data_IF_686595372938
#
_entry.id   IF_686595372938
#
_cell.length_a   1.000
_cell.length_b   1.000
_cell.length_c   1.000
_cell.angle_alpha   90.00
_cell.angle_beta   90.00
_cell.angle_gamma   90.00
#
_symmetry.space_group_name_H-M   'P 1'
#
loop_
_entity.id
_entity.type
_entity.pdbx_description
1 polymer ?
#
# COMPACT_ATOMS: atom_id res chain seq x y z
N UNK A 1 -10.81 -35.76 7.04
CA UNK A 1 -9.43 -35.05 6.34
C UNK A 1 -9.16 -33.74 6.82
N UNK A 2 -8.15 -33.79 8.15
CA UNK A 2 -7.95 -32.19 8.09
C UNK A 2 -6.52 -31.83 6.73
N UNK A 3 -7.25 -30.58 6.45
CA UNK A 3 -6.01 -29.65 5.96
C UNK A 3 -4.98 -29.18 6.54
N UNK A 4 -4.08 -29.42 6.52
CA UNK A 4 -3.27 -28.87 7.67
C UNK A 4 -3.07 -27.28 6.67
N UNK A 5 -3.00 -26.23 7.38
CA UNK A 5 -2.87 -24.55 7.01
C UNK A 5 -1.67 -24.46 6.18
N UNK A 6 -1.83 -24.28 4.94
CA UNK A 6 -0.57 -23.96 3.80
C UNK A 6 0.18 -23.15 4.56
N UNK A 7 1.61 -23.62 3.99
CA UNK A 7 2.44 -23.06 4.66
C UNK A 7 3.24 -21.83 4.04
N UNK A 8 2.84 -20.77 5.30
CA UNK A 8 2.78 -19.09 4.56
C UNK A 8 3.90 -18.97 4.15
N UNK A 9 5.11 -19.37 5.18
CA UNK A 9 6.60 -19.03 4.85
C UNK A 9 7.18 -19.50 3.23
N UNK A 10 6.83 -20.96 3.01
CA UNK A 10 6.86 -21.39 1.44
C UNK A 10 6.36 -20.56 0.66
N UNK A 11 5.07 -19.90 0.81
CA UNK A 11 4.51 -18.99 -0.24
C UNK A 11 5.28 -17.44 -0.47
N UNK A 12 5.46 -16.71 0.84
CA UNK A 12 6.04 -15.43 0.72
C UNK A 12 7.42 -15.81 -0.18
N UNK A 13 8.21 -16.31 -0.14
CA UNK A 13 9.32 -16.55 -0.90
C UNK A 13 9.44 -16.76 -2.31
N UNK A 14 8.48 -17.67 -2.61
CA UNK A 14 8.10 -18.06 -4.00
C UNK A 14 7.12 -16.83 -4.88
N UNK A 15 6.49 -15.78 -4.23
CA UNK A 15 5.90 -15.00 -4.50
C UNK A 15 7.21 -13.99 -4.52
N UNK A 16 8.28 -13.19 -4.19
CA UNK A 16 9.23 -12.56 -3.85
C UNK A 16 10.30 -12.78 -5.12
N UNK A 17 10.26 -13.99 -5.35
CA UNK A 17 11.21 -15.26 -6.56
C UNK A 17 10.37 -14.49 -7.70
N UNK A 18 9.32 -15.12 -7.52
CA UNK A 18 8.22 -15.01 -8.99
C UNK A 18 8.53 -13.75 -9.52
N UNK A 19 8.37 -12.50 -8.82
CA UNK A 19 8.17 -11.34 -9.22
C UNK A 19 9.11 -10.29 -8.91
N UNK A 20 10.77 -10.38 -8.20
CA UNK A 20 12.02 -10.08 -8.40
C UNK A 20 12.77 -10.21 -9.23
N UNK A 21 12.73 -11.69 -10.07
CA UNK A 21 13.34 -12.22 -10.72
C UNK A 21 13.51 -12.11 -12.08
N UNK A 22 11.78 -11.81 -12.71
CA UNK A 22 12.34 -10.94 -13.73
C UNK A 22 12.00 -11.80 -15.49
N UNK A 23 10.69 -12.53 -14.82
CA UNK A 23 9.81 -12.51 -16.45
C UNK A 23 8.77 -11.84 -16.44
N UNK A 24 8.37 -10.75 -15.54
CA UNK A 24 6.56 -9.87 -15.28
C UNK A 24 7.58 -8.53 -16.72
N UNK A 25 7.62 -9.13 -17.66
CA UNK A 25 7.46 -7.67 -18.53
C UNK A 25 6.96 -7.42 -19.29
N UNK A 26 5.57 -7.82 -19.33
CA UNK A 26 4.52 -7.27 -20.02
C UNK A 26 3.51 -6.55 -19.34
N UNK A 27 3.01 -5.29 -19.77
CA UNK A 27 2.04 -3.87 -19.79
C UNK A 27 0.50 -4.28 -19.26
N UNK A 28 0.34 -3.61 -18.06
CA UNK A 28 -0.81 -4.01 -17.23
C UNK A 28 -0.98 -5.40 -17.14
N UNK A 29 -1.43 -6.40 -17.73
CA UNK A 29 -2.04 -7.76 -17.53
C UNK A 29 -1.29 -8.43 -16.45
N UNK A 30 -0.30 -8.04 -15.70
CA UNK A 30 0.30 -8.48 -14.26
C UNK A 30 -0.49 -7.51 -13.56
N UNK A 31 -0.65 -6.77 -13.03
CA UNK A 31 -0.73 -5.45 -11.69
C UNK A 31 -2.01 -6.55 -11.10
N UNK A 32 -3.15 -6.85 -11.66
CA UNK A 32 -4.22 -8.16 -11.05
C UNK A 32 -3.75 -9.39 -11.11
N UNK A 33 -2.64 -9.91 -11.58
CA UNK A 33 -2.24 -10.86 -10.67
C UNK A 33 -1.60 -10.79 -9.87
N UNK A 34 -0.71 -10.31 -9.68
CA UNK A 34 0.77 -9.62 -8.64
C UNK A 34 -0.07 -9.29 -7.50
N UNK A 35 -0.99 -8.41 -7.24
CA UNK A 35 -2.21 -7.98 -6.36
C UNK A 35 -3.04 -9.31 -5.52
N UNK A 36 -3.35 -10.15 -6.42
CA UNK A 36 -4.36 -11.06 -6.48
C UNK A 36 -2.92 -12.10 -5.44
N UNK A 37 -2.41 -12.50 -5.82
CA UNK A 37 -1.15 -13.33 -5.27
C UNK A 37 -0.63 -12.67 -4.02
N UNK A 38 -0.43 -11.29 -3.82
CA UNK A 38 -0.10 -10.34 -3.00
C UNK A 38 -1.37 -10.88 -1.67
N UNK A 39 -2.71 -10.90 -2.22
CA UNK A 39 -3.51 -11.23 -0.68
C UNK A 39 -3.84 -12.26 -0.45
N UNK A 40 -2.92 -13.70 -1.30
CA UNK A 40 -2.77 -14.71 -0.58
C UNK A 40 -1.80 -14.75 0.34
N UNK A 41 -0.91 -14.13 0.10
CA UNK A 41 0.70 -14.06 1.00
C UNK A 41 -0.28 -12.92 2.03
N UNK A 42 -0.78 -12.43 1.91
CA UNK A 42 -1.49 -11.40 2.87
C UNK A 42 -2.32 -12.39 3.95
N UNK A 43 -2.74 -13.12 3.52
CA UNK A 43 -3.85 -13.66 3.90
C UNK A 43 -5.29 -13.44 4.31
N UNK A 44 -5.53 -12.58 3.11
CA UNK A 44 -6.56 -11.91 3.15
C UNK A 44 -7.37 -11.81 1.69
N UNK A 45 -9.04 -11.48 1.93
CA UNK A 45 -9.69 -11.72 1.02
C UNK A 45 -9.06 -11.27 -0.54
N UNK A 46 -9.22 -11.85 -1.88
CA UNK A 46 -9.08 -11.70 -2.95
C UNK A 46 -10.03 -10.28 -3.38
N UNK A 47 -9.87 -9.11 -4.68
CA UNK A 47 -10.76 -8.62 -4.92
C UNK A 47 -12.30 -9.26 -5.45
N UNK A 48 -13.00 -8.44 -5.43
CA UNK A 48 -14.91 -9.00 -6.32
C UNK A 48 -14.56 -8.75 -7.62
N UNK A 49 -15.32 -9.79 -8.42
CA UNK A 49 -15.59 -9.79 -10.03
C UNK A 49 -16.01 -8.05 -10.03
N UNK A 50 -15.85 -7.19 -11.12
CA UNK A 50 -16.37 -6.12 -10.96
C UNK A 50 -17.69 -5.85 -11.75
N UNK A 51 -18.62 -5.22 -11.38
CA UNK A 51 -20.32 -5.36 -11.59
C UNK A 51 -20.38 -4.09 -12.59
N UNK A 52 -21.04 -3.48 -13.18
CA UNK A 52 -21.73 -2.49 -14.22
C UNK A 52 -21.77 -1.45 -13.15
N UNK A 53 -22.64 -1.66 -12.08
CA UNK A 53 -22.67 -0.75 -11.08
C UNK A 53 -21.72 -0.40 -10.05
N UNK A 54 -21.11 0.71 -10.14
CA UNK A 54 -20.31 1.60 -10.17
C UNK A 54 -20.42 1.34 -8.08
N UNK A 55 -21.53 1.59 -7.95
CA UNK A 55 -22.07 1.61 -6.36
C UNK A 55 -21.93 0.25 -6.00
N UNK A 56 -21.83 -0.88 -6.40
CA UNK A 56 -21.77 -2.32 -5.10
C UNK A 56 -20.00 -2.83 -5.59
N UNK A 57 -19.94 -1.88 -6.17
CA UNK A 57 -18.58 -2.39 -6.46
C UNK A 57 -17.42 -2.27 -5.17
N UNK A 58 -17.35 -2.29 -3.92
CA UNK A 58 -16.93 -1.72 -2.45
C UNK A 58 -15.40 -2.79 -2.98
N UNK A 59 -15.20 -3.87 -3.43
CA UNK A 59 -13.35 -4.50 -3.26
C UNK A 59 -13.11 -4.78 -4.78
N UNK A 60 -12.81 -4.28 -5.53
CA UNK A 60 -12.61 -4.16 -7.11
C UNK A 60 -11.65 -3.66 -8.12
N UNK A 61 -10.61 -4.82 -8.65
CA UNK A 61 -10.35 -3.89 -9.74
C UNK A 61 -10.65 -3.10 -10.74
N UNK A 62 -9.96 -2.01 -11.27
CA UNK A 62 -10.55 -1.21 -12.22
C UNK A 62 -11.99 -0.30 -11.45
N UNK A 63 -12.18 0.40 -10.84
CA UNK A 63 -13.20 0.87 -10.08
C UNK A 63 -13.07 2.41 -10.90
N UNK A 64 -14.69 2.03 -11.51
CA UNK A 64 -14.39 3.45 -12.74
C UNK A 64 -15.28 4.65 -11.65
N UNK A 65 -14.68 5.49 -11.97
CA UNK A 65 -14.73 7.25 -11.14
C UNK A 65 -14.78 8.04 -12.41
N UNK A 66 -15.98 8.96 -11.59
CA UNK A 66 -16.08 10.43 -12.86
C UNK A 66 -15.54 11.12 -11.84
N UNK A 67 -14.38 12.08 -12.26
CA UNK A 67 -13.77 13.36 -12.12
C UNK A 67 -14.80 14.58 -12.93
N UNK A 68 -15.19 15.95 -11.80
CA UNK A 68 -16.41 16.77 -11.89
C UNK A 68 -15.13 17.91 -12.05
N UNK A 69 -15.03 18.28 -13.10
CA UNK A 69 -14.11 19.83 -13.04
C UNK A 69 -15.11 21.16 -13.02
N UNK A 70 -14.38 22.25 -12.72
CA UNK A 70 -14.58 23.53 -12.26
C UNK A 70 -15.84 23.78 -13.66
N UNK A 71 -15.66 23.68 -14.80
CA UNK A 71 -16.32 24.16 -15.67
C UNK A 71 -17.65 23.45 -15.98
N UNK A 72 -17.74 22.12 -15.05
CA UNK A 72 -19.21 21.68 -15.18
C UNK A 72 -18.93 19.91 -16.43
N UNK A 73 -18.13 20.05 -16.77
CA UNK A 73 -16.96 18.69 -17.46
C UNK A 73 -16.84 17.67 -16.45
N UNK A 74 -16.77 16.80 -17.26
CA UNK A 74 -16.94 15.54 -16.25
C UNK A 74 -16.08 14.58 -17.09
N UNK A 75 -14.87 13.93 -16.79
CA UNK A 75 -13.95 12.97 -17.36
C UNK A 75 -14.25 11.61 -16.46
N UNK A 76 -14.01 10.09 -17.20
CA UNK A 76 -13.85 9.07 -16.59
C UNK A 76 -12.53 8.78 -16.40
N UNK A 77 -12.40 8.08 -15.21
CA UNK A 77 -11.45 7.38 -14.29
C UNK A 77 -11.30 5.95 -14.36
N UNK A 78 -9.88 5.43 -13.78
CA UNK A 78 -10.74 3.95 -13.31
C UNK A 78 -9.67 3.57 -11.74
N UNK A 79 -9.68 3.37 -10.86
CA UNK A 79 -8.72 2.83 -9.75
C UNK A 79 -8.39 1.58 -10.33
N UNK A 80 -7.12 1.16 -10.08
CA UNK A 80 -6.62 -0.02 -10.43
C UNK A 80 -7.07 -0.99 -9.49
N UNK A 81 -6.82 -0.47 -7.83
CA UNK A 81 -7.66 -1.57 -7.00
C UNK A 81 -8.40 -0.32 -6.18
N UNK A 82 -9.88 -0.70 -5.80
CA UNK A 82 -10.47 0.08 -4.84
C UNK A 82 -10.94 -1.01 -3.53
N UNK A 83 -11.00 -0.39 -2.42
CA UNK A 83 -11.52 -1.36 -1.11
C UNK A 83 -12.52 -0.56 -0.76
N UNK A 84 -13.07 -0.31 -0.40
CA UNK A 84 -14.05 0.62 0.28
C UNK A 84 -13.54 1.19 1.83
N UNK A 85 -13.40 2.35 2.79
CA UNK A 85 -13.33 2.06 3.57
C UNK A 85 -11.76 2.34 4.01
N UNK A 86 -10.90 1.26 2.92
CA UNK A 86 -9.96 0.83 3.28
C UNK A 86 -8.54 1.57 2.73
N UNK A 87 -8.65 1.26 1.11
CA UNK A 87 -7.51 2.04 0.27
C UNK A 87 -7.88 2.42 -1.25
N UNK A 88 -7.81 3.23 -1.39
CA UNK A 88 -7.30 3.64 -3.11
C UNK A 88 -5.59 3.12 -3.18
N UNK A 89 -5.44 1.91 -4.78
CA UNK A 89 -4.47 1.71 -4.89
C UNK A 89 -4.33 1.86 -6.73
N UNK A 90 -2.89 2.97 -6.98
CA UNK A 90 -2.75 2.95 -8.15
C UNK A 90 -1.33 2.68 -8.44
N UNK A 91 -1.18 1.33 -9.51
CA UNK A 91 -0.14 0.07 -9.99
C UNK A 91 0.35 1.14 -11.02
N UNK A 92 1.58 0.96 -11.20
CA UNK A 92 2.58 1.75 -11.93
C UNK A 92 3.64 0.25 -11.79
N UNK A 93 4.50 0.28 -13.22
CA UNK A 93 5.56 -0.65 -13.09
C UNK A 93 6.64 -0.16 -13.71
N UNK A 94 7.89 0.28 -12.75
CA UNK A 94 9.21 1.32 -13.75
C UNK A 94 9.90 -0.33 -14.14
N UNK A 95 10.05 0.87 -15.60
CA UNK A 95 10.99 -0.02 -17.02
C UNK A 95 12.76 -0.28 -16.37
N UNK A 96 13.06 -1.17 -16.17
CA UNK A 96 14.37 -1.92 -15.95
C UNK A 96 15.99 -0.93 -16.27
N UNK A 97 16.71 -0.49 -16.16
CA UNK A 97 17.92 -0.03 -15.92
C UNK A 97 18.28 -0.91 -16.91
N UNK A 98 18.95 -1.15 -18.20
CA UNK A 98 19.51 -1.79 -19.29
C UNK A 98 18.54 -3.09 -19.68
N UNK A 99 17.22 -2.65 -20.04
CA UNK A 99 16.15 -3.25 -20.79
C UNK A 99 17.12 -2.34 -22.12
N UNK A 100 16.55 -3.21 -23.31
CA UNK A 100 17.13 -2.78 -25.09
C UNK A 100 16.32 -2.16 -25.66
N UNK A 101 15.62 -0.71 -24.98
CA UNK A 101 15.19 0.20 -25.41
C UNK A 101 15.25 1.45 -24.48
N UNK A 102 16.26 1.17 -23.70
CA UNK A 102 16.64 3.18 -23.23
C UNK A 102 16.49 3.93 -24.35
N UNK A 103 15.81 5.00 -24.36
CA UNK A 103 15.71 6.44 -25.25
C UNK A 103 16.81 6.56 -24.73
N UNK A 104 17.60 7.43 -25.98
CA UNK A 104 19.48 7.94 -25.50
C UNK A 104 18.92 9.38 -25.06
N UNK A 105 19.36 9.25 -23.74
CA UNK A 105 19.46 10.55 -23.60
C UNK A 105 20.68 11.30 -23.63
N UNK A 106 19.89 12.69 -24.86
CA UNK A 106 20.75 13.38 -24.57
C UNK A 106 20.89 14.65 -23.39
N UNK A 107 21.71 14.45 -22.64
CA UNK A 107 21.42 15.42 -21.28
C UNK A 107 22.99 15.13 -20.71
N UNK A 108 23.56 15.11 -20.82
CA UNK A 108 25.34 15.76 -19.48
C UNK A 108 26.16 14.49 -19.80
N UNK A 109 27.24 15.23 -20.54
CA UNK A 109 28.42 14.26 -20.80
C UNK A 109 29.40 13.94 -19.64
N UNK A 110 28.93 14.23 -18.23
CA UNK A 110 29.56 14.68 -17.23
C UNK A 110 29.67 13.57 -16.10
N UNK A 111 28.86 12.04 -16.25
CA UNK A 111 28.74 11.03 -15.15
C UNK A 111 29.02 9.71 -15.52
N UNK A 112 29.66 9.00 -16.42
CA UNK A 112 30.19 8.35 -17.48
C UNK A 112 31.36 7.36 -16.70
N UNK A 113 31.22 7.99 -15.42
CA UNK A 113 32.13 6.59 -14.11
C UNK A 113 31.51 5.95 -13.50
N UNK A 114 31.22 4.84 -13.29
CA UNK A 114 31.49 3.83 -12.37
C UNK A 114 29.43 3.52 -12.41
N UNK A 115 28.98 3.12 -12.67
CA UNK A 115 27.74 2.48 -12.82
C UNK A 115 28.10 0.85 -12.82
N UNK A 116 28.81 0.29 -11.99
CA UNK A 116 28.54 -1.45 -11.65
C UNK A 116 27.28 -2.07 -11.78
N UNK A 117 26.99 -3.17 -12.85
CA UNK A 117 26.21 -3.82 -12.76
C UNK A 117 25.50 -4.67 -11.65
N UNK A 118 24.38 -3.86 -11.19
CA UNK A 118 24.20 -4.43 -9.50
C UNK A 118 22.46 -5.23 -10.12
N UNK A 119 22.15 -6.67 -9.21
CA UNK A 119 20.91 -7.30 -9.69
C UNK A 119 20.03 -6.18 -8.77
N UNK A 120 18.75 -5.55 -9.32
CA UNK A 120 17.83 -4.71 -8.42
C UNK A 120 17.01 -5.69 -7.12
N UNK A 121 17.97 -5.64 -6.09
CA UNK A 121 17.01 -5.87 -4.93
C UNK A 121 17.75 -4.82 -3.93
N UNK A 122 18.77 -4.28 -4.23
CA UNK A 122 19.08 -3.07 -3.81
C UNK A 122 18.94 -1.91 -4.07
N UNK A 123 18.16 -0.83 -3.11
CA UNK A 123 18.21 0.48 -2.87
C UNK A 123 18.29 1.85 -3.96
N UNK A 124 18.44 1.31 -5.29
CA UNK A 124 18.94 2.43 -5.89
C UNK A 124 17.61 3.27 -6.82
N UNK A 125 17.71 4.29 -5.91
CA UNK A 125 16.24 5.29 -7.03
C UNK A 125 16.74 6.09 -7.79
N UNK A 126 16.62 5.89 -9.15
CA UNK A 126 16.73 7.04 -10.15
C UNK A 126 15.43 7.65 -10.05
N UNK A 127 15.75 9.02 -10.38
CA UNK A 127 15.27 10.40 -10.53
C UNK A 127 13.81 10.32 -11.88
N UNK A 128 13.94 9.84 -12.64
CA UNK A 128 12.88 9.30 -13.31
C UNK A 128 12.13 8.69 -12.88
N UNK A 129 12.36 7.65 -11.05
CA UNK A 129 11.41 6.85 -10.48
C UNK A 129 11.14 7.28 -10.19
N UNK A 130 11.34 8.22 -8.98
CA UNK A 130 10.90 9.05 -8.22
C UNK A 130 9.68 9.99 -8.74
N UNK A 131 10.30 10.82 -9.86
CA UNK A 131 8.96 11.06 -11.09
C UNK A 131 7.74 10.24 -10.87
N UNK A 132 7.86 9.37 -11.40
CA UNK A 132 6.78 7.93 -11.61
C UNK A 132 5.85 7.96 -10.48
N UNK A 133 6.64 7.46 -9.25
CA UNK A 133 6.22 7.62 -8.12
C UNK A 133 5.27 8.65 -7.56
N UNK A 134 5.70 9.79 -7.25
CA UNK A 134 5.24 11.00 -7.35
C UNK A 134 4.05 11.15 -7.92
N UNK A 135 3.69 11.09 -9.56
CA UNK A 135 2.81 11.18 -10.64
C UNK A 135 1.56 10.28 -9.84
N UNK A 136 2.02 8.44 -9.71
CA UNK A 136 0.77 8.06 -9.11
C UNK A 136 0.06 7.90 -7.87
N UNK A 137 1.36 8.91 -6.84
CA UNK A 137 0.72 9.35 -5.60
C UNK A 137 -0.29 10.59 -6.09
N UNK A 138 -0.28 11.30 -6.61
CA UNK A 138 -0.94 12.72 -7.07
C UNK A 138 -2.26 11.92 -8.07
N UNK A 139 -2.09 10.81 -8.46
CA UNK A 139 -3.12 10.16 -9.47
C UNK A 139 -3.97 9.38 -8.12
N UNK A 140 -3.65 8.70 -7.28
CA UNK A 140 -4.30 7.89 -6.00
C UNK A 140 -5.17 9.24 -5.19
N UNK A 141 -4.67 10.03 -5.21
CA UNK A 141 -5.24 11.64 -4.27
C UNK A 141 -6.26 11.90 -5.13
N UNK A 142 -6.43 12.00 -6.76
CA UNK A 142 -7.23 12.86 -7.29
C UNK A 142 -8.53 11.79 -7.61
N UNK A 143 -8.15 10.04 -7.70
CA UNK A 143 -9.23 9.52 -7.56
C UNK A 143 -10.39 9.48 -5.99
N UNK A 144 -9.28 9.07 -5.10
CA UNK A 144 -9.59 9.43 -3.56
C UNK A 144 -10.74 10.74 -3.40
N UNK A 145 -10.46 11.39 -4.21
CA UNK A 145 -11.36 12.72 -3.74
C UNK A 145 -12.53 12.54 -5.20
N UNK A 146 -12.28 11.82 -5.97
CA UNK A 146 -13.80 11.55 -6.95
C UNK A 146 -14.02 10.30 -6.81
N UNK A 147 -14.47 9.93 -5.38
CA UNK A 147 -15.29 8.57 -5.04
C UNK A 147 -16.19 9.55 -4.31
N UNK A 148 -17.27 9.05 -4.63
CA UNK A 148 -18.94 9.30 -3.91
C UNK A 148 -18.96 9.90 -2.67
N UNK A 149 -19.16 11.11 -1.77
CA UNK A 149 -19.08 11.59 -0.62
C UNK A 149 -19.92 10.66 0.27
N UNK A 150 -20.44 10.06 0.17
CA UNK A 150 -21.13 8.76 0.84
C UNK A 150 -20.39 7.73 0.98
N UNK A 151 -18.97 7.32 0.51
CA UNK A 151 -18.24 6.61 0.83
C UNK A 151 -17.02 6.87 1.68
N UNK A 152 -17.35 8.19 1.83
CA UNK A 152 -16.08 8.90 2.67
C UNK A 152 -15.10 8.79 2.15
N UNK A 153 -13.87 9.29 2.58
CA UNK A 153 -12.50 9.41 2.40
C UNK A 153 -11.96 7.66 2.76
N UNK A 154 -11.18 7.27 1.75
CA UNK A 154 -10.18 6.18 2.00
C UNK A 154 -9.24 6.22 3.42
N UNK A 155 -9.21 5.79 4.13
CA UNK A 155 -7.25 5.53 5.18
C UNK A 155 -6.61 5.72 4.45
N UNK A 156 -6.53 4.97 3.69
CA UNK A 156 -4.91 4.87 2.65
C UNK A 156 -5.12 5.11 1.32
N UNK A 157 -4.05 5.71 1.06
CA UNK A 157 -2.80 5.59 -0.45
C UNK A 157 -2.19 4.75 -0.55
N UNK A 158 -2.24 3.65 -1.89
CA UNK A 158 -1.01 3.22 -2.04
C UNK A 158 -0.64 3.19 -2.75
N UNK A 159 0.96 3.12 -3.36
CA UNK A 159 1.31 3.58 -4.99
C UNK A 159 1.89 2.12 -4.75
N UNK A 160 1.34 1.14 -5.50
CA UNK A 160 2.68 -0.24 -5.83
C UNK A 160 3.43 -0.04 -7.14
N UNK A 161 4.55 0.07 -7.25
CA UNK A 161 5.51 -0.47 -8.65
C UNK A 161 5.42 -1.75 -8.17
N UNK A 162 4.83 -2.44 -9.14
CA UNK A 162 4.77 -4.11 -9.69
C UNK A 162 5.95 -4.59 -9.22
N UNK A 163 6.37 -5.80 -8.64
CA UNK A 163 7.62 -6.54 -8.40
C UNK A 163 8.45 -5.67 -7.65
N UNK A 164 8.31 -4.23 -7.59
CA UNK A 164 9.31 -3.56 -6.46
C UNK A 164 8.95 -3.08 -5.45
N UNK A 165 8.06 -2.22 -4.91
CA UNK A 165 7.95 -1.70 -3.87
C UNK A 165 6.22 -1.56 -3.53
N UNK A 166 5.82 -0.93 -2.54
CA UNK A 166 4.68 -0.24 -1.67
C UNK A 166 4.92 1.07 -1.42
N UNK A 167 4.32 2.11 -1.60
CA UNK A 167 4.13 3.10 -0.52
C UNK A 167 3.20 3.96 -0.50
N UNK A 168 3.37 4.00 0.96
CA UNK A 168 1.72 3.68 1.97
C UNK A 168 1.66 5.73 2.36
N UNK A 169 0.55 5.41 2.21
CA UNK A 169 0.45 7.59 2.53
C UNK A 169 -1.54 6.70 3.52
N UNK A 170 -1.26 7.75 4.73
CA UNK A 170 -2.85 7.34 5.62
C UNK A 170 -3.04 8.74 5.90
N UNK A 171 -4.22 8.70 5.97
CA UNK A 171 -5.14 10.29 6.31
C UNK A 171 -6.23 9.63 7.47
N UNK A 172 -6.05 9.49 8.63
CA UNK A 172 -7.11 8.59 9.75
C UNK A 172 -7.76 9.45 10.06
N UNK A 173 -7.58 11.49 9.73
CA UNK A 173 -8.89 12.07 9.73
C UNK A 173 -9.87 12.21 9.09
N UNK A 174 -9.96 11.18 7.92
CA UNK A 174 -10.64 11.35 7.15
C UNK A 174 -11.64 12.66 6.53
N UNK A 175 -10.48 13.63 5.94
CA UNK A 175 -10.76 14.36 5.43
C UNK A 175 -10.32 14.43 4.31
N UNK A 176 -9.15 13.67 3.67
CA UNK A 176 -8.94 13.18 2.40
C UNK A 176 -8.27 14.17 1.86
N UNK A 177 -7.34 15.49 2.77
CA UNK A 177 -6.99 16.38 2.51
C UNK A 177 -4.99 16.45 2.75
N UNK A 178 -4.45 15.67 4.07
CA UNK A 178 -3.39 15.45 4.47
C UNK A 178 -2.95 13.52 4.24
N UNK A 179 -2.64 12.96 3.22
CA UNK A 179 -2.34 11.71 3.07
C UNK A 179 -0.60 11.80 3.92
N UNK A 180 0.12 11.64 4.55
CA UNK A 180 1.12 11.81 5.16
C UNK A 180 1.52 10.23 5.26
N UNK A 181 3.09 10.27 4.93
CA UNK A 181 3.94 8.96 5.39
C UNK A 181 3.49 8.06 6.45
N UNK A 182 3.41 6.80 5.53
CA UNK A 182 2.76 6.04 6.79
C UNK A 182 3.68 4.75 7.12
N UNK A 183 4.09 4.21 8.09
CA UNK A 183 3.99 4.95 9.34
C UNK A 183 4.70 5.36 9.19
N UNK A 184 5.77 6.00 8.65
CA UNK A 184 7.25 7.30 9.26
C UNK A 184 7.48 7.58 7.78
N UNK A 185 8.48 8.32 8.09
CA UNK A 185 9.42 8.66 6.53
C UNK A 185 10.22 7.71 6.33
N UNK A 186 10.68 7.01 6.95
CA UNK A 186 11.48 5.68 6.85
C UNK A 186 10.50 4.32 6.06
N UNK A 187 9.68 3.95 6.90
CA UNK A 187 8.71 2.28 6.77
C UNK A 187 7.72 2.80 5.43
N UNK A 188 7.24 4.14 4.97
CA UNK A 188 6.53 4.24 3.85
C UNK A 188 6.66 3.70 3.15
N UNK A 189 7.85 2.73 2.56
CA UNK A 189 8.07 2.79 1.44
C UNK A 189 8.69 1.09 1.84
N UNK A 190 7.72 -0.10 1.27
CA UNK A 190 7.82 -1.53 1.72
C UNK A 190 8.30 -2.47 0.56
N UNK A 191 9.51 -2.77 0.51
CA UNK A 191 10.17 -3.39 -0.62
C UNK A 191 9.20 -4.64 -0.93
N UNK A 192 9.52 -6.11 -1.98
CA UNK A 192 9.32 -6.95 -2.12
C UNK A 192 10.12 -7.43 -0.72
N UNK A 193 11.30 -7.50 -0.42
CA UNK A 193 12.01 -8.32 0.54
C UNK A 193 11.64 -8.23 1.85
N UNK A 194 10.99 -7.32 2.07
CA UNK A 194 10.55 -6.70 3.46
C UNK A 194 9.35 -7.04 3.72
N UNK A 195 8.33 -8.11 2.91
CA UNK A 195 7.44 -9.09 3.01
C UNK A 195 7.84 -10.30 3.59
N UNK A 196 9.23 -10.43 3.51
CA UNK A 196 9.70 -11.47 4.33
C UNK A 196 9.74 -11.04 6.28
N UNK A 197 9.69 -10.03 6.82
CA UNK A 197 9.22 -9.58 8.13
C UNK A 197 7.42 -9.67 8.23
N UNK A 198 6.99 -10.64 9.55
CA UNK A 198 6.15 -10.43 9.62
C UNK A 198 4.93 -9.25 9.63
N UNK A 199 5.58 -8.50 10.90
CA UNK A 199 5.20 -7.17 11.13
C UNK A 199 4.97 -6.42 9.99
N UNK A 200 5.63 -6.50 8.48
CA UNK A 200 5.56 -5.65 7.53
C UNK A 200 4.08 -6.31 7.08
N UNK A 201 4.00 -7.80 7.05
CA UNK A 201 2.42 -8.55 6.35
C UNK A 201 1.64 -7.99 6.96
N UNK A 202 1.60 -8.16 8.78
CA UNK A 202 0.62 -7.67 9.63
C UNK A 202 0.24 -6.16 9.70
N UNK A 203 1.11 -5.58 9.19
CA UNK A 203 0.65 -3.82 8.96
C UNK A 203 0.05 -3.82 7.43
N UNK A 204 0.26 -4.64 6.25
CA UNK A 204 -0.37 -4.37 5.20
C UNK A 204 -1.68 -5.31 5.49
N UNK A 205 -2.03 -6.42 5.81
CA UNK A 205 -3.21 -6.97 6.31
C UNK A 205 -4.42 -6.31 7.20
N UNK A 206 -3.48 -5.61 7.52
CA UNK A 206 -4.74 -4.47 8.59
C UNK A 206 -4.78 -3.38 7.58
N UNK A 207 -4.31 -3.04 6.98
CA UNK A 207 -4.75 -2.14 6.00
C UNK A 207 -5.92 -2.52 4.64
N UNK A 208 -5.69 -3.49 4.37
CA UNK A 208 -7.07 -4.41 4.42
C UNK A 208 -8.23 -5.03 4.95
N UNK A 209 -8.00 -5.03 6.32
CA UNK A 209 -9.56 -5.71 6.83
C UNK A 209 -9.55 -4.43 7.83
N UNK A 210 -8.78 -3.71 8.78
CA UNK A 210 -9.16 -3.20 9.60
C UNK A 210 -8.30 -2.06 9.56
N UNK A 211 -8.19 -0.77 8.98
CA UNK A 211 -7.03 -0.30 9.01
C UNK A 211 -7.07 1.05 10.31
N UNK A 212 -8.49 1.15 10.79
CA UNK A 212 -8.78 2.06 11.89
C UNK A 212 -7.35 1.63 13.02
N UNK A 213 -7.34 0.31 12.99
CA UNK A 213 -6.20 -0.41 14.35
C UNK A 213 -5.26 -0.04 13.83
N UNK A 214 -4.48 1.35 12.96
CA UNK A 214 -3.50 1.34 12.89
C UNK A 214 -3.05 2.64 13.21
N UNK A 215 -4.29 3.26 13.54
CA UNK A 215 -4.53 5.01 14.04
C UNK A 215 -3.64 5.21 15.11
N UNK A 216 -2.68 5.92 15.05
CA UNK A 216 -1.33 6.25 15.98
C UNK A 216 -2.18 7.30 17.27
N UNK A 217 -3.33 7.62 17.20
CA UNK A 217 -4.03 8.15 18.08
C UNK A 217 -4.88 7.13 18.53
N UNK A 218 -5.58 6.22 18.22
CA UNK A 218 -6.48 5.20 19.24
C UNK A 218 -5.28 4.47 19.75
N UNK A 219 -4.30 3.80 18.98
CA UNK A 219 -3.66 2.78 20.12
C UNK A 219 -2.64 3.32 20.70
N UNK A 220 -2.47 5.20 20.80
CA UNK A 220 -2.07 5.63 22.54
C UNK A 220 -3.09 6.09 23.23
N UNK A 221 -4.41 6.68 22.93
CA UNK A 221 -5.54 6.62 23.71
C UNK A 221 -5.67 5.18 24.61
N UNK A 222 -5.38 4.01 23.76
CA UNK A 222 -5.27 2.49 24.10
C UNK A 222 -4.39 1.87 25.55
N UNK A 223 -3.40 2.43 24.86
CA UNK A 223 -2.01 2.52 25.75
C UNK A 223 -2.27 3.56 27.06
N UNK A 224 -2.80 4.87 27.32
CA UNK A 224 -2.76 5.41 27.97
C UNK A 224 -4.09 4.90 29.10
N UNK A 225 -4.95 4.45 28.45
CA UNK A 225 -5.96 3.88 29.93
C UNK A 225 -5.67 2.89 30.48
N UNK A 226 -4.68 1.41 29.21
CA UNK A 226 -4.14 0.50 30.29
C UNK A 226 -3.25 0.79 31.24
N UNK A 227 -2.23 2.03 31.25
CA UNK A 227 -1.85 1.99 32.19
C UNK A 227 -2.58 3.26 32.99
N UNK A 228 -3.41 3.63 32.74
CA UNK A 228 -4.04 4.05 33.48
C UNK A 228 -5.09 3.01 34.90
N UNK A 229 -5.22 2.10 33.87
CA UNK A 229 -6.22 0.86 34.88
C UNK A 229 -5.23 -0.15 35.56
N UNK A 230 -3.63 0.06 35.16
CA UNK A 230 -2.79 -0.58 35.78
C UNK A 230 -2.38 0.29 37.08
N UNK A 231 -1.60 1.10 36.94
CA UNK A 231 -2.20 2.30 38.03
C UNK A 231 -3.08 2.53 39.44
N UNK A 232 -4.10 2.03 38.73
CA UNK A 232 -5.01 2.25 39.65
C UNK A 232 -5.42 0.96 40.08
N UNK A 233 -4.82 -0.33 39.53
CA UNK A 233 -4.95 -1.69 40.51
C UNK A 233 -3.49 -1.91 41.56
N UNK A 234 -2.76 -1.37 41.36
CA UNK A 234 -1.51 -0.90 42.10
C UNK A 234 -1.33 -0.25 43.73
N UNK A 235 -2.68 0.98 43.29
CA UNK A 235 -2.96 1.77 44.30
C UNK A 235 -4.06 1.32 44.82
N UNK A 236 -4.68 0.96 44.45
CA UNK A 236 -5.83 -0.31 45.41
C UNK A 236 -5.43 -1.00 46.11
N UNK A 237 -4.26 -1.96 45.57
CA UNK A 237 -3.40 -2.79 46.71
C UNK A 237 -2.75 -2.46 47.64
N UNK A 238 -2.14 -1.34 47.19
CA UNK A 238 -1.18 -0.75 48.19
C UNK A 238 -2.12 -0.11 49.51
N UNK A 239 -3.49 0.14 49.33
CA UNK A 239 -4.20 0.71 50.23
C UNK A 239 -4.58 -0.28 51.15
N UNK A 240 -4.96 -1.51 50.66
CA UNK A 240 -5.83 -2.93 51.29
C UNK A 240 -4.35 -3.85 52.21
N UNK A 241 -3.16 -2.84 51.47
CA UNK A 241 -2.12 -3.34 52.51
C UNK A 241 -1.21 -2.40 53.77
N UNK A 242 -1.71 -1.16 53.32
CA UNK A 242 -1.48 -0.14 54.68
C UNK A 242 -2.51 -0.20 55.61
N UNK A 243 -3.96 -0.67 55.61
CA UNK A 243 -5.40 -0.88 55.88
C UNK A 243 -4.99 -2.32 57.15
N UNK A 244 -3.91 -2.84 56.75
CA UNK A 244 -3.39 -4.06 57.98
C UNK A 244 -2.96 -3.69 58.82
#
# INVERSE_FOLDING_TARGET
>A
MSSSPPNLRADVESFIARWSGGDGGQERANYALFLSELCDVLGVPRPDQASHNAATNAYVFERAVTFREPDGSTASGRIDLYKRGCFVLEAKQSRRPGSAKAVPEQGDLLAAEQIESTPRGKRTLSHGWDVLMMSARRQAEDYAKALPVSEGWPPFLIVCDVGHCFEIYADFSGQGKNYAQFPDRQGFRIFLEDLRDENTRERLRLIWLDPQKLDPTKIAAKATREVAERLAKVSKHLEELKGR
#
